data_IF_060871612916
#
_entry.id   IF_060871612916
#
_cell.length_a   1.000
_cell.length_b   1.000
_cell.length_c   1.000
_cell.angle_alpha   90.00
_cell.angle_beta   90.00
_cell.angle_gamma   90.00
#
_symmetry.space_group_name_H-M   'P 1'
#
loop_
_entity.id
_entity.type
_entity.pdbx_description
1 polymer ?
#
# COMPACT_ATOMS: atom_id res chain seq x y z
N UNK A 1 6.66 -16.14 -36.68
CA UNK A 1 7.88 -16.67 -35.79
C UNK A 1 7.54 -16.52 -34.52
N UNK A 2 8.29 -17.79 -33.38
CA UNK A 2 8.09 -18.10 -32.17
C UNK A 2 9.32 -17.46 -31.60
N UNK A 3 8.85 -16.28 -30.58
CA UNK A 3 9.84 -15.63 -30.35
C UNK A 3 9.29 -15.52 -28.39
N UNK A 4 10.34 -15.73 -27.55
CA UNK A 4 9.85 -15.93 -26.14
C UNK A 4 10.09 -14.51 -25.45
N UNK A 5 9.27 -14.53 -24.58
CA UNK A 5 8.59 -13.23 -24.03
C UNK A 5 10.26 -12.50 -23.66
N UNK A 6 10.93 -12.87 -22.61
CA UNK A 6 12.31 -12.55 -22.75
C UNK A 6 12.85 -11.57 -24.27
N UNK A 7 12.96 -12.53 -25.09
CA UNK A 7 13.08 -11.54 -26.58
C UNK A 7 12.00 -10.32 -26.94
N UNK A 8 11.13 -10.88 -26.81
CA UNK A 8 10.11 -9.65 -27.04
C UNK A 8 10.18 -8.33 -26.29
N UNK A 9 10.20 -8.69 -24.54
CA UNK A 9 10.20 -7.43 -23.48
C UNK A 9 11.44 -7.21 -23.88
N UNK A 10 12.45 -6.89 -24.77
CA UNK A 10 14.19 -6.51 -24.65
C UNK A 10 13.89 -6.01 -25.86
N UNK A 11 12.72 -5.99 -26.74
CA UNK A 11 12.94 -5.62 -27.93
C UNK A 11 12.45 -3.67 -28.05
N UNK A 12 11.82 -3.30 -27.03
CA UNK A 12 11.00 -1.94 -27.06
C UNK A 12 12.81 -0.81 -26.80
N UNK A 13 13.39 -1.36 -25.71
CA UNK A 13 15.02 -1.04 -25.85
C UNK A 13 16.22 -0.88 -27.04
N UNK A 14 15.86 -1.96 -27.61
CA UNK A 14 16.68 -1.87 -28.82
C UNK A 14 16.18 -1.34 -30.03
N UNK A 15 15.10 -1.17 -30.24
CA UNK A 15 14.64 -0.16 -31.14
C UNK A 15 13.98 0.99 -30.55
N UNK A 16 14.42 1.35 -29.77
CA UNK A 16 14.85 2.74 -29.74
C UNK A 16 16.14 3.37 -29.46
N UNK A 17 16.97 2.18 -29.18
CA UNK A 17 18.25 2.90 -29.45
C UNK A 17 19.15 2.78 -31.42
N UNK A 18 18.45 1.56 -31.64
CA UNK A 18 18.35 2.01 -33.04
C UNK A 18 17.62 2.93 -33.95
N UNK A 19 16.53 3.11 -33.62
CA UNK A 19 15.59 5.01 -34.02
C UNK A 19 16.80 6.01 -33.55
N UNK A 20 16.84 6.19 -32.70
CA UNK A 20 17.98 7.34 -31.94
C UNK A 20 19.25 7.67 -32.84
N UNK A 21 19.74 6.22 -33.35
CA UNK A 21 21.00 6.05 -34.14
C UNK A 21 20.84 6.56 -34.91
N UNK A 22 19.73 6.07 -35.82
CA UNK A 22 19.75 6.54 -37.35
C UNK A 22 19.44 8.28 -37.45
N UNK A 23 18.68 8.66 -36.16
CA UNK A 23 18.07 9.82 -36.12
C UNK A 23 19.33 10.70 -36.03
N UNK A 24 20.08 10.23 -35.16
CA UNK A 24 21.36 11.38 -34.93
C UNK A 24 22.74 11.23 -35.48
N UNK A 25 22.87 10.07 -36.77
CA UNK A 25 24.10 10.17 -37.18
C UNK A 25 23.58 10.27 -38.86
N UNK A 26 23.92 11.30 -39.96
CA UNK A 26 22.97 11.28 -40.84
C UNK A 26 23.71 10.33 -42.31
N UNK A 27 25.23 9.82 -41.79
CA UNK A 27 25.96 9.14 -42.68
C UNK A 27 25.16 7.94 -42.60
N UNK A 28 24.87 6.97 -40.86
CA UNK A 28 24.21 6.21 -40.91
C UNK A 28 22.60 6.25 -41.76
N UNK A 29 21.60 7.61 -41.26
CA UNK A 29 20.73 7.43 -42.39
C UNK A 29 20.54 7.13 -43.86
N UNK A 30 21.71 7.66 -44.48
CA UNK A 30 22.33 7.57 -45.84
C UNK A 30 22.65 5.80 -46.01
N UNK A 31 23.53 5.55 -45.83
CA UNK A 31 23.65 4.02 -45.52
C UNK A 31 22.78 2.80 -45.36
N UNK A 32 21.47 3.16 -44.56
CA UNK A 32 20.45 2.77 -44.12
C UNK A 32 19.37 2.90 -45.62
N UNK A 33 19.40 3.82 -45.76
CA UNK A 33 18.44 4.16 -47.27
C UNK A 33 19.01 3.26 -48.46
N UNK A 34 20.91 3.62 -48.74
CA UNK A 34 21.06 2.59 -49.92
C UNK A 34 21.13 1.31 -49.87
N UNK A 35 20.91 0.65 -48.48
CA UNK A 35 20.44 -0.90 -48.05
C UNK A 35 19.25 -0.59 -48.59
N UNK A 36 18.13 -0.04 -48.60
CA UNK A 36 16.49 -0.32 -48.77
C UNK A 36 15.86 -0.13 -47.55
N UNK A 37 16.11 0.52 -46.44
CA UNK A 37 15.52 0.87 -45.22
C UNK A 37 15.57 2.69 -45.00
N UNK A 38 13.69 2.96 -46.07
CA UNK A 38 13.71 4.00 -45.94
C UNK A 38 12.90 4.95 -45.33
N UNK A 39 12.24 5.98 -45.45
CA UNK A 39 11.80 7.00 -44.27
C UNK A 39 10.45 6.33 -43.87
N UNK A 40 9.42 5.84 -45.23
CA UNK A 40 8.43 4.65 -44.21
C UNK A 40 8.54 3.83 -43.58
N UNK A 41 9.76 2.91 -43.56
CA UNK A 41 10.64 1.80 -42.56
C UNK A 41 10.56 2.43 -41.18
N UNK A 42 11.17 3.97 -41.47
CA UNK A 42 11.74 4.17 -40.24
C UNK A 42 9.73 4.73 -39.42
N UNK A 43 9.43 5.32 -40.54
CA UNK A 43 8.00 5.76 -39.76
C UNK A 43 6.82 4.68 -38.83
N UNK A 44 7.38 3.32 -39.66
CA UNK A 44 6.39 2.00 -39.62
C UNK A 44 7.17 1.65 -37.80
N UNK A 45 8.76 1.94 -37.84
CA UNK A 45 8.97 1.44 -36.83
C UNK A 45 8.88 2.21 -35.26
N UNK A 46 8.56 3.19 -35.52
CA UNK A 46 8.08 4.59 -34.79
C UNK A 46 6.95 4.22 -34.59
N UNK A 47 5.81 3.53 -35.20
CA UNK A 47 4.59 3.69 -34.81
C UNK A 47 4.21 2.52 -34.12
N UNK A 48 5.11 1.07 -34.69
CA UNK A 48 5.27 0.04 -33.92
C UNK A 48 6.39 0.20 -32.47
N UNK A 49 6.43 0.92 -32.62
CA UNK A 49 7.22 1.21 -30.73
C UNK A 49 6.58 2.18 -29.84
N UNK A 50 5.77 2.92 -30.68
CA UNK A 50 4.70 4.03 -29.89
C UNK A 50 3.65 3.17 -29.39
N UNK A 51 3.16 2.26 -29.81
CA UNK A 51 2.13 1.07 -29.62
C UNK A 51 2.33 0.04 -28.65
N UNK A 52 3.45 -0.67 -28.81
CA UNK A 52 4.41 -0.80 -27.72
C UNK A 52 4.26 -0.26 -26.32
N UNK A 53 4.89 0.70 -26.16
CA UNK A 53 4.82 1.72 -25.26
C UNK A 53 3.88 2.39 -24.59
N UNK A 54 2.62 2.58 -25.63
CA UNK A 54 1.75 2.83 -25.01
C UNK A 54 0.70 1.88 -24.67
N UNK A 55 0.62 0.82 -24.82
CA UNK A 55 -0.05 -0.65 -24.54
C UNK A 55 0.64 -0.81 -22.83
N UNK A 56 -0.49 -0.93 -21.55
CA UNK A 56 0.14 -1.45 -20.30
C UNK A 56 1.07 -2.70 -20.16
N UNK A 57 2.16 -2.25 -19.40
CA UNK A 57 3.18 -3.31 -19.39
C UNK A 57 2.58 -4.51 -18.12
N UNK A 58 2.70 -6.02 -18.57
CA UNK A 58 2.59 -6.80 -17.29
C UNK A 58 3.54 -6.44 -16.26
N UNK A 59 2.81 -5.48 -15.27
CA UNK A 59 3.31 -5.34 -14.02
C UNK A 59 2.87 -6.85 -13.28
N UNK A 60 4.00 -7.92 -13.28
CA UNK A 60 4.10 -9.04 -12.24
C UNK A 60 3.35 -8.79 -10.71
N UNK A 61 2.72 -7.83 -10.44
CA UNK A 61 2.13 -7.21 -9.15
C UNK A 61 0.64 -6.48 -9.80
N UNK A 62 -0.22 -6.89 -9.63
CA UNK A 62 -1.50 -5.91 -9.56
C UNK A 62 -1.36 -5.03 -8.44
N UNK A 63 -1.50 -3.79 -8.96
CA UNK A 63 -1.21 -2.20 -7.75
C UNK A 63 -1.50 -2.91 -6.42
N UNK A 64 0.15 -2.55 -6.17
CA UNK A 64 0.21 -3.02 -4.43
C UNK A 64 -0.15 -1.81 -3.42
N UNK A 65 -0.92 -0.77 -4.35
CA UNK A 65 -1.75 0.95 -3.62
C UNK A 65 -2.99 0.58 -4.16
N UNK A 66 -3.69 -0.97 -3.41
CA UNK A 66 -5.20 -0.98 -3.44
C UNK A 66 -5.68 0.61 -2.61
N UNK A 67 -7.32 0.26 -2.82
CA UNK A 67 -7.99 1.39 -1.63
C UNK A 67 -7.72 0.92 -0.10
N UNK A 68 -7.95 -0.66 -0.18
CA UNK A 68 -7.49 -1.72 1.21
C UNK A 68 -6.00 -1.25 1.74
N UNK A 69 -4.83 -1.51 0.82
CA UNK A 69 -3.59 -1.25 1.50
C UNK A 69 -3.70 0.45 1.65
N UNK A 70 -4.10 1.32 1.18
CA UNK A 70 -4.43 2.51 1.55
C UNK A 70 -4.62 3.25 2.51
N UNK A 71 -6.10 2.81 2.65
CA UNK A 71 -6.99 2.44 4.22
C UNK A 71 -6.04 2.15 4.93
N UNK A 72 -5.89 1.16 4.97
CA UNK A 72 -4.63 0.59 6.03
C UNK A 72 -3.32 1.52 6.14
N UNK A 73 -2.39 1.92 5.78
CA UNK A 73 -1.80 2.53 5.99
C UNK A 73 -2.35 3.96 6.76
N UNK A 74 -3.31 4.57 6.16
CA UNK A 74 -3.46 5.73 6.67
C UNK A 74 -4.35 5.43 8.20
N UNK A 75 -5.00 4.25 8.65
CA UNK A 75 -5.41 4.04 9.50
C UNK A 75 -3.99 3.37 10.47
N UNK A 76 -3.28 3.02 10.20
CA UNK A 76 -1.56 2.82 11.27
C UNK A 76 -1.16 4.08 10.93
N UNK A 77 -0.96 5.18 10.34
CA UNK A 77 -0.42 6.30 10.50
C UNK A 77 -1.55 7.03 11.77
N UNK A 78 -2.65 7.20 11.30
CA UNK A 78 -3.49 7.86 12.60
C UNK A 78 -3.74 7.28 13.82
N UNK A 79 -2.86 6.04 14.19
CA UNK A 79 -2.61 5.13 15.30
C UNK A 79 -1.83 5.31 15.98
N UNK A 80 -0.64 5.73 14.85
CA UNK A 80 0.78 6.04 15.49
C UNK A 80 0.69 7.86 15.73
N UNK A 81 0.46 8.36 15.12
CA UNK A 81 0.07 9.85 15.79
C UNK A 81 -0.56 10.17 17.06
N UNK A 82 -1.89 8.94 16.87
CA UNK A 82 -2.93 9.27 18.18
C UNK A 82 -2.30 8.54 19.76
N UNK A 83 -1.04 7.64 19.46
CA UNK A 83 -0.37 6.87 20.33
C UNK A 83 -0.18 8.08 22.02
N UNK A 84 1.32 8.79 20.68
CA UNK A 84 1.84 9.54 21.91
C UNK A 84 1.17 10.46 22.99
N UNK A 85 0.59 11.80 22.33
CA UNK A 85 0.00 12.76 23.11
C UNK A 85 -1.25 11.91 24.00
N UNK A 86 -2.03 11.01 23.63
CA UNK A 86 -3.03 10.37 24.38
C UNK A 86 -2.22 9.55 25.21
N UNK A 87 -1.54 8.70 25.20
CA UNK A 87 -0.86 7.80 26.17
C UNK A 87 -0.66 8.87 27.26
N UNK A 88 0.15 9.93 27.11
CA UNK A 88 0.77 10.60 28.21
C UNK A 88 -0.36 11.51 28.60
N UNK A 89 -1.32 12.03 27.98
CA UNK A 89 -2.52 12.80 28.63
C UNK A 89 -3.28 11.68 29.84
N UNK A 90 -3.68 10.41 29.18
CA UNK A 90 -4.47 9.45 29.39
C UNK A 90 -3.85 8.79 30.48
N UNK A 91 -2.47 8.90 30.97
CA UNK A 91 -1.47 8.25 31.96
C UNK A 91 -1.63 8.94 33.37
N UNK A 92 -1.18 10.36 32.75
CA UNK A 92 -1.14 10.99 33.74
C UNK A 92 -2.42 11.29 34.74
N UNK A 93 -3.51 11.07 33.89
CA UNK A 93 -4.95 11.60 34.27
C UNK A 93 -5.31 10.12 35.60
N UNK A 94 -4.71 9.04 34.77
CA UNK A 94 -5.08 7.82 35.54
C UNK A 94 -3.96 7.64 36.88
N UNK A 95 -2.76 8.36 36.83
CA UNK A 95 -1.65 8.03 37.48
C UNK A 95 -2.07 8.74 38.76
N UNK A 96 -3.15 9.94 38.29
CA UNK A 96 -3.12 10.80 39.79
C UNK A 96 -4.43 10.50 40.57
N UNK A 97 -5.49 10.03 39.80
CA UNK A 97 -6.94 9.73 40.41
C UNK A 97 -7.30 8.04 40.56
N UNK A 98 -6.67 7.31 39.35
CA UNK A 98 -6.97 5.97 39.85
C UNK A 98 -5.83 5.22 39.59
N UNK A 99 -4.76 5.22 40.33
CA UNK A 99 -2.93 4.62 39.67
C UNK A 99 -3.23 2.91 39.97
N UNK A 100 -4.21 2.57 40.65
CA UNK A 100 -4.65 0.89 40.34
C UNK A 100 -5.05 0.64 38.40
N UNK A 101 -5.79 1.87 37.89
CA UNK A 101 -6.14 1.57 36.74
C UNK A 101 -5.20 2.05 36.17
N UNK A 102 -4.37 3.00 36.33
CA UNK A 102 -3.17 3.18 35.31
C UNK A 102 -2.04 2.03 35.21
N UNK A 103 -1.77 1.48 36.81
CA UNK A 103 -0.82 0.28 36.29
C UNK A 103 -1.65 -0.71 35.79
N UNK A 104 -2.49 -1.20 35.76
CA UNK A 104 -2.99 -2.12 34.23
C UNK A 104 -3.39 -1.52 33.66
N UNK A 105 -4.18 -0.64 33.10
CA UNK A 105 -4.14 -0.37 31.57
C UNK A 105 -2.94 0.34 30.65
N UNK A 106 -2.01 0.45 31.20
CA UNK A 106 -0.41 0.88 30.98
C UNK A 106 0.55 0.03 31.52
N UNK A 107 0.19 -1.44 31.83
CA UNK A 107 0.99 -2.36 32.29
C UNK A 107 1.58 -2.71 30.08
N UNK A 108 2.81 -2.38 30.54
CA UNK A 108 3.52 -2.65 29.24
C UNK A 108 3.40 -2.14 27.85
N UNK A 109 2.74 -0.95 28.22
CA UNK A 109 2.61 0.06 27.09
C UNK A 109 3.17 1.64 27.10
N UNK A 110 3.52 1.76 25.70
CA UNK A 110 4.54 2.97 25.90
C UNK A 110 3.97 3.18 24.52
N UNK A 111 3.98 4.88 24.12
CA UNK A 111 4.08 5.50 22.88
C UNK A 111 5.50 4.60 21.82
N UNK A 112 4.34 4.26 20.91
CA UNK A 112 5.40 3.46 19.87
C UNK A 112 5.20 3.60 18.48
N UNK A 113 5.95 3.41 17.25
CA UNK A 113 5.69 3.73 16.28
C UNK A 113 5.07 2.32 14.95
N UNK A 114 4.43 2.92 14.04
CA UNK A 114 4.00 1.97 12.76
C UNK A 114 3.20 0.99 13.72
N UNK A 115 3.55 -0.56 13.40
CA UNK A 115 2.69 -1.42 13.83
C UNK A 115 2.61 -1.87 15.40
N UNK A 116 3.40 -1.38 16.19
CA UNK A 116 3.64 -1.29 17.69
C UNK A 116 2.70 -0.25 18.15
N UNK A 117 2.30 0.82 17.65
CA UNK A 117 1.66 1.66 17.95
C UNK A 117 0.03 1.42 17.50
N UNK A 118 -0.47 0.51 16.81
CA UNK A 118 -1.57 -0.18 16.44
C UNK A 118 -2.02 -1.47 17.61
N UNK A 119 -0.58 -2.11 17.86
CA UNK A 119 -0.80 -2.82 18.82
C UNK A 119 -1.12 -2.36 20.22
N UNK A 120 -0.13 -1.42 20.79
CA UNK A 120 -0.31 -0.33 21.99
C UNK A 120 -1.85 -0.07 22.16
N UNK A 121 -2.46 0.85 21.22
CA UNK A 121 -3.65 1.00 21.30
C UNK A 121 -4.73 -0.14 21.36
N UNK A 122 -4.88 -1.14 20.28
CA UNK A 122 -5.62 -2.07 20.59
C UNK A 122 -5.66 -2.71 22.12
N UNK A 123 -4.63 -3.05 22.58
CA UNK A 123 -4.47 -3.52 23.94
C UNK A 123 -4.86 -2.12 24.99
N UNK A 124 -4.69 -1.27 25.07
CA UNK A 124 -5.31 -0.21 25.90
C UNK A 124 -6.71 -0.13 25.65
N UNK A 125 -7.57 -0.44 24.42
CA UNK A 125 -8.85 -0.53 24.42
C UNK A 125 -9.58 -1.10 24.99
N UNK A 126 -8.60 -2.85 24.64
CA UNK A 126 -9.13 -3.90 25.18
C UNK A 126 -9.66 -4.26 26.67
N UNK A 127 -8.51 -3.60 27.33
CA UNK A 127 -8.42 -3.47 28.75
C UNK A 127 -9.20 -2.54 29.24
N UNK A 128 -9.40 -1.60 28.22
CA UNK A 128 -10.92 -0.42 29.01
C UNK A 128 -11.84 -0.86 29.13
N UNK A 129 -12.20 -1.57 27.72
CA UNK A 129 -13.45 -2.74 27.44
C UNK A 129 -13.72 -3.90 29.15
N UNK A 130 -12.70 -4.14 29.42
CA UNK A 130 -12.52 -5.04 30.33
C UNK A 130 -13.02 -4.67 31.78
N UNK A 131 -12.42 -3.74 32.14
CA UNK A 131 -12.57 -2.70 33.20
C UNK A 131 -14.38 -1.95 33.05
N UNK A 132 -14.97 -1.67 31.79
CA UNK A 132 -15.98 -0.84 31.93
C UNK A 132 -16.96 -2.18 31.95
N UNK A 133 -16.97 -3.43 31.58
CA UNK A 133 -17.58 -4.33 31.12
C UNK A 133 -17.98 -4.94 32.95
N UNK A 134 -16.32 -4.94 33.36
CA UNK A 134 -16.31 -5.37 35.06
C UNK A 134 -15.82 -7.55 34.73
N UNK A 135 -15.24 -7.65 33.19
CA UNK A 135 -14.90 -9.19 33.02
C UNK A 135 -13.79 -9.81 33.36
N UNK A 136 -12.69 -8.70 33.56
CA UNK A 136 -11.65 -9.24 34.15
C UNK A 136 -11.43 -9.95 35.67
N UNK A 137 -11.33 -11.02 35.52
CA UNK A 137 -11.42 -11.49 36.85
C UNK A 137 -10.24 -11.16 38.08
N UNK A 138 -9.30 -11.17 37.52
CA UNK A 138 -8.14 -10.22 38.38
C UNK A 138 -8.46 -9.12 39.49
N UNK A 139 -9.52 -8.20 38.63
CA UNK A 139 -10.24 -7.00 38.54
C UNK A 139 -11.61 -7.02 39.40
N UNK A 140 -12.27 -7.76 40.10
CA UNK A 140 -13.71 -8.40 40.68
C UNK A 140 -14.05 -7.24 41.82
N UNK A 141 -12.87 -7.32 42.50
CA UNK A 141 -13.15 -6.29 43.28
C UNK A 141 -13.39 -4.89 43.43
N UNK A 142 -12.56 -4.05 42.43
CA UNK A 142 -12.57 -3.03 41.74
C UNK A 142 -13.20 -2.50 40.67
N UNK A 143 -14.22 -3.38 40.15
CA UNK A 143 -15.62 -2.81 39.40
C UNK A 143 -16.31 -1.60 39.28
N UNK A 144 -16.63 -0.81 40.73
CA UNK A 144 -16.96 0.04 41.18
C UNK A 144 -15.96 1.20 40.68
N UNK A 145 -14.46 1.11 41.35
CA UNK A 145 -13.58 1.99 40.43
C UNK A 145 -13.28 2.09 39.69
N UNK A 146 -13.21 0.70 38.55
CA UNK A 146 -13.39 0.44 37.27
C UNK A 146 -14.00 1.45 36.13
N UNK A 147 -15.05 1.27 36.44
CA UNK A 147 -15.95 2.21 35.93
C UNK A 147 -16.18 3.47 35.87
N UNK A 148 -15.39 4.02 37.53
CA UNK A 148 -15.41 5.57 37.69
C UNK A 148 -14.21 6.24 36.69
N UNK A 149 -13.22 5.02 36.66
CA UNK A 149 -12.02 5.64 35.68
C UNK A 149 -12.28 5.48 34.68
N UNK A 150 -12.98 5.09 34.00
CA UNK A 150 -13.61 4.58 32.66
C UNK A 150 -14.35 5.99 31.91
N UNK A 151 -15.40 6.25 32.64
CA UNK A 151 -16.19 7.15 32.98
C UNK A 151 -15.51 8.68 33.00
N UNK A 152 -14.31 8.75 34.09
CA UNK A 152 -13.55 9.89 34.01
C UNK A 152 -12.97 9.99 32.68
N UNK A 153 -12.25 9.10 31.94
CA UNK A 153 -11.62 8.93 30.73
C UNK A 153 -12.64 9.48 29.40
N UNK A 154 -13.47 9.10 29.54
CA UNK A 154 -14.72 9.97 28.81
C UNK A 154 -14.82 11.39 28.66
N UNK A 155 -14.89 11.88 30.59
CA UNK A 155 -14.93 13.25 30.29
C UNK A 155 -13.26 14.11 29.84
N UNK A 156 -12.32 13.62 29.77
CA UNK A 156 -11.21 13.58 28.89
C UNK A 156 -10.98 13.60 27.44
N UNK A 157 -12.57 13.41 26.99
CA UNK A 157 -12.60 12.79 25.40
C UNK A 157 -12.44 11.91 25.30
N UNK A 158 -12.06 10.40 25.94
CA UNK A 158 -12.01 8.92 25.10
C UNK A 158 -13.44 8.77 25.72
N UNK A 159 -14.20 8.82 25.35
CA UNK A 159 -15.65 8.33 25.57
C UNK A 159 -16.14 7.31 24.18
N UNK A 160 -17.34 6.93 24.68
CA UNK A 160 -17.69 6.13 23.70
C UNK A 160 -17.83 5.66 22.08
N UNK A 161 -18.06 6.98 21.69
CA UNK A 161 -18.03 7.44 20.58
C UNK A 161 -16.11 7.18 19.78
N UNK A 162 -15.30 8.09 20.55
CA UNK A 162 -13.93 8.19 20.36
C UNK A 162 -13.23 6.25 20.65
N UNK A 163 -13.62 6.13 21.78
CA UNK A 163 -13.30 4.41 21.72
C UNK A 163 -13.67 3.48 20.66
N UNK A 164 -14.90 3.58 19.63
CA UNK A 164 -15.36 3.33 18.78
C UNK A 164 -14.39 3.46 17.17
N UNK A 165 -14.55 4.50 17.46
CA UNK A 165 -13.78 4.93 16.02
C UNK A 165 -12.11 4.10 16.36
N UNK A 166 -11.58 4.45 17.42
CA UNK A 166 -9.95 3.64 17.30
C UNK A 166 -10.14 2.32 17.35
N UNK A 167 -11.31 1.67 17.56
CA UNK A 167 -11.68 0.14 17.07
C UNK A 167 -11.43 -0.02 15.75
N UNK A 168 -12.55 0.72 14.98
CA UNK A 168 -12.60 1.25 13.73
C UNK A 168 -10.97 0.99 13.24
N UNK A 169 -10.42 2.05 14.06
CA UNK A 169 -8.90 1.88 12.70
C UNK A 169 -8.29 1.22 13.30
N UNK A 170 -7.90 0.39 14.30
CA UNK A 170 -7.22 -1.33 14.44
C UNK A 170 -7.90 -2.07 13.69
N UNK A 171 -9.00 -2.13 13.38
CA UNK A 171 -10.02 -3.28 12.49
C UNK A 171 -9.13 -3.12 11.14
N UNK A 172 -9.19 -1.65 10.79
CA UNK A 172 -8.70 -1.46 9.06
C UNK A 172 -7.14 -1.66 9.19
N UNK A 173 -6.45 -1.44 10.30
CA UNK A 173 -5.37 -2.21 10.49
C UNK A 173 -4.63 -2.62 10.94
N UNK A 174 -5.32 -3.59 10.79
CA UNK A 174 -5.02 -5.73 10.95
C UNK A 174 -5.71 -5.96 10.56
N UNK A 175 -6.62 -5.38 9.16
CA UNK A 175 -7.23 -6.23 7.85
C UNK A 175 -7.27 -5.62 6.59
N UNK A 176 -7.88 -6.07 5.76
CA UNK A 176 -7.67 -7.70 5.42
C UNK A 176 -6.88 -8.43 4.58
N UNK A 177 -5.91 -9.67 4.95
CA UNK A 177 -5.15 -10.41 3.96
C UNK A 177 -5.58 -10.89 3.03
N UNK A 178 -7.04 -10.71 2.27
CA UNK A 178 -7.58 -10.99 1.60
C UNK A 178 -6.59 -11.01 -0.01
N UNK A 179 -6.78 -12.39 -0.47
CA UNK A 179 -6.12 -12.00 -2.14
C UNK A 179 -6.62 -11.06 -2.80
N UNK A 180 -5.59 -10.56 -3.09
CA UNK A 180 -6.08 -9.60 -4.17
C UNK A 180 -7.35 -10.50 -5.35
N UNK A 181 -8.07 -10.10 -5.83
CA UNK A 181 -9.27 -10.74 -7.17
C UNK A 181 -7.87 -11.14 -8.15
N UNK A 182 -7.94 -12.04 -8.52
CA UNK A 182 -7.56 -12.35 -9.49
C UNK A 182 -8.01 -11.44 -11.05
N UNK A 183 -6.59 -10.37 -10.95
CA UNK A 183 -7.25 -9.83 -12.11
C UNK A 183 -7.41 -10.49 -13.54
N UNK A 184 -8.93 -10.43 -14.17
CA UNK A 184 -9.22 -11.36 -15.05
C UNK A 184 -8.41 -10.46 -16.54
N UNK A 185 -7.54 -11.37 -16.48
CA UNK A 185 -6.97 -11.12 -18.12
C UNK A 185 -7.65 -10.61 -18.92
N UNK A 186 -7.65 -9.27 -18.82
CA UNK A 186 -8.22 -8.10 -20.03
C UNK A 186 -7.48 -8.97 -21.60
N UNK A 187 -8.75 -8.57 -22.71
CA UNK A 187 -8.28 -8.74 -23.68
C UNK A 187 -6.58 -8.16 -24.44
N UNK A 188 -6.53 -6.95 -23.58
CA UNK A 188 -4.99 -5.96 -23.97
C UNK A 188 -4.07 -6.64 -23.65
N UNK A 189 -4.19 -7.69 -22.73
CA UNK A 189 -2.43 -8.33 -23.05
C UNK A 189 -2.42 -8.83 -24.09
N UNK A 190 -3.23 -9.91 -24.81
CA UNK A 190 -3.19 -10.41 -26.19
C UNK A 190 -2.74 -9.21 -26.90
N UNK A 191 -3.46 -8.26 -26.86
CA UNK A 191 -2.87 -6.99 -28.07
C UNK A 191 -1.52 -6.48 -27.37
N UNK A 192 -1.04 -6.36 -26.35
CA UNK A 192 0.67 -5.81 -26.39
C UNK A 192 1.32 -7.03 -26.90
N UNK A 193 0.76 -8.56 -26.33
CA UNK A 193 1.84 -9.58 -26.87
C UNK A 193 2.15 -9.20 -28.59
N UNK A 194 0.37 -8.70 -29.44
CA UNK A 194 0.71 -8.82 -30.88
C UNK A 194 1.63 -7.90 -31.05
N UNK A 195 1.57 -6.57 -30.61
CA UNK A 195 2.24 -5.35 -30.68
C UNK A 195 3.62 -5.71 -30.95
N UNK A 196 4.48 -6.67 -29.68
CA UNK A 196 5.71 -7.16 -29.38
C UNK A 196 6.19 -7.73 -30.31
N UNK A 197 5.43 -8.76 -31.19
CA UNK A 197 5.46 -9.55 -31.75
C UNK A 197 6.00 -8.93 -33.40
N UNK A 198 5.02 -8.01 -33.60
CA UNK A 198 5.21 -6.90 -34.70
C UNK A 198 6.35 -5.87 -34.87
N UNK A 199 6.94 -5.13 -33.51
CA UNK A 199 7.86 -4.49 -33.37
C UNK A 199 9.09 -5.88 -33.29
N UNK A 200 9.21 -6.82 -33.35
CA UNK A 200 10.61 -7.62 -33.30
C UNK A 200 10.68 -7.83 -34.73
N UNK A 201 9.48 -8.10 -35.02
CA UNK A 201 9.72 -8.64 -36.90
C UNK A 201 10.06 -7.49 -37.20
N UNK A 202 9.96 -6.03 -37.53
CA UNK A 202 10.31 -4.82 -38.27
C UNK A 202 11.72 -4.66 -37.49
N UNK A 203 12.15 -5.19 -36.32
CA UNK A 203 13.49 -5.21 -35.90
C UNK A 203 14.84 -6.27 -36.38
N UNK A 204 13.88 -7.16 -37.02
CA UNK A 204 14.90 -8.27 -37.38
C UNK A 204 15.20 -7.95 -38.79
N UNK A 205 14.51 -7.42 -39.60
CA UNK A 205 14.33 -6.81 -40.88
C UNK A 205 15.86 -6.11 -41.23
#
# INVERSE_FOLDING_TARGET
MDYSDAVLEATPERATKLLMGIGAVAAVRTLMAEAGMDDDDILEGRALLLDVLAAPRKTSGGSADTDDARAQRAATAELDQWDEPNFARYGAALRRRFPDVHVYVFKDLAPSTGTAAVQGVATFLTRLDALESGTDPDRAGAKQSDKKAVAFLGTRGLDKAERKRLKGLVDVALGPTSPLPAQAELPEAARRREALVKLRGWFDE
#
